data_IF_162397928797
#
_entry.id   IF_162397928797
#
_cell.length_a   1.000
_cell.length_b   1.000
_cell.length_c   1.000
_cell.angle_alpha   90.00
_cell.angle_beta   90.00
_cell.angle_gamma   90.00
#
_symmetry.space_group_name_H-M   'P 1'
#
loop_
_entity.id
_entity.type
_entity.pdbx_description
1 polymer ?
#
# COMPACT_ATOMS: atom_id res chain seq x y z
N UNK A 1 -13.03 13.88 9.41
CA UNK A 1 -14.47 13.24 8.76
C UNK A 1 -15.30 12.23 9.79
N UNK A 2 -17.04 11.81 9.88
CA UNK A 2 -17.40 11.40 10.41
C UNK A 2 -17.72 9.95 9.47
N UNK A 3 -17.09 8.42 10.19
CA UNK A 3 -17.08 7.92 9.03
C UNK A 3 -18.73 7.14 8.98
N UNK A 4 -18.99 6.55 8.04
CA UNK A 4 -20.85 6.39 7.98
C UNK A 4 -20.73 5.24 9.35
N UNK A 5 -21.89 5.65 9.91
CA UNK A 5 -22.10 4.27 11.21
C UNK A 5 -21.97 2.95 10.74
N UNK A 6 -22.22 2.32 9.65
CA UNK A 6 -22.38 1.04 9.10
C UNK A 6 -20.97 0.56 8.28
N UNK A 7 -20.18 1.52 8.50
CA UNK A 7 -18.57 1.25 7.58
C UNK A 7 -18.23 0.27 8.22
N UNK A 8 -17.65 -0.10 9.86
CA UNK A 8 -16.94 -0.56 10.49
C UNK A 8 -17.82 -2.46 10.36
N UNK A 9 -19.21 -3.02 10.44
CA UNK A 9 -19.89 -3.47 10.48
C UNK A 9 -19.83 -4.04 9.10
N UNK A 10 -19.46 -3.33 7.93
CA UNK A 10 -19.24 -4.05 6.63
C UNK A 10 -17.67 -4.67 6.14
N UNK A 11 -16.85 -3.95 6.81
CA UNK A 11 -15.53 -4.33 7.01
C UNK A 11 -15.17 -5.65 7.83
N UNK A 12 -15.75 -5.27 8.79
CA UNK A 12 -15.44 -6.69 9.40
C UNK A 12 -16.79 -8.39 8.61
N UNK A 13 -17.45 -7.95 8.07
CA UNK A 13 -18.31 -8.87 6.77
C UNK A 13 -17.60 -8.80 5.27
N UNK A 14 -17.04 -8.17 4.86
CA UNK A 14 -15.74 -8.13 4.30
C UNK A 14 -14.49 -9.23 4.74
N UNK A 15 -14.00 -9.07 5.60
CA UNK A 15 -12.48 -9.45 5.98
C UNK A 15 -13.01 -11.06 6.21
N UNK A 16 -14.32 -11.64 6.60
CA UNK A 16 -14.79 -12.37 6.79
C UNK A 16 -15.26 -13.03 5.15
N UNK A 17 -15.56 -12.54 4.11
CA UNK A 17 -16.10 -13.02 3.11
C UNK A 17 -14.91 -13.11 2.42
N UNK A 18 -13.64 -12.61 2.61
CA UNK A 18 -12.18 -12.66 2.32
C UNK A 18 -11.63 -13.73 3.03
N UNK A 19 -12.36 -14.83 3.42
CA UNK A 19 -12.18 -16.22 4.47
C UNK A 19 -10.74 -15.65 5.77
N UNK A 20 -10.56 -14.01 5.89
CA UNK A 20 -10.19 -13.99 6.86
C UNK A 20 -10.23 -14.04 8.34
N UNK A 21 -10.32 -15.63 8.80
CA UNK A 21 -10.70 -15.69 10.38
C UNK A 21 -9.55 -16.05 11.49
N UNK A 22 -8.00 -16.48 10.68
CA UNK A 22 -7.43 -16.65 11.79
C UNK A 22 -6.10 -16.45 10.62
N UNK A 23 -5.18 -15.96 11.48
CA UNK A 23 -3.88 -15.40 10.81
C UNK A 23 -2.79 -16.18 10.38
N UNK A 24 -2.81 -17.70 10.53
CA UNK A 24 -1.96 -18.58 10.30
C UNK A 24 -2.46 -19.81 9.37
N UNK A 25 -4.32 -20.04 10.02
CA UNK A 25 -4.65 -21.50 8.81
C UNK A 25 -5.03 -21.20 7.83
N UNK A 26 -4.50 -22.43 7.31
CA UNK A 26 -4.87 -22.39 6.25
C UNK A 26 -6.57 -22.49 5.37
N UNK A 27 -6.44 -21.71 4.36
CA UNK A 27 -8.15 -21.89 4.14
C UNK A 27 -8.60 -22.59 3.03
N UNK A 28 -9.24 -23.78 3.19
CA UNK A 28 -10.01 -24.58 1.96
C UNK A 28 -10.62 -23.77 0.53
N UNK A 29 -10.76 -24.31 -0.31
CA UNK A 29 -10.48 -24.02 -1.85
C UNK A 29 -12.00 -24.32 -1.81
N UNK A 30 -12.61 -24.64 -1.54
CA UNK A 30 -14.45 -24.50 -1.01
C UNK A 30 -14.61 -23.71 -0.58
N UNK A 31 -13.97 -23.41 0.48
CA UNK A 31 -14.48 -22.13 1.25
C UNK A 31 -14.28 -20.33 0.86
N UNK A 32 -13.24 -20.87 -0.09
CA UNK A 32 -12.97 -19.56 -1.22
C UNK A 32 -13.95 -19.62 -2.17
N UNK A 33 -14.02 -20.65 -2.88
CA UNK A 33 -15.22 -20.56 -4.11
C UNK A 33 -16.71 -20.68 -3.46
N UNK A 34 -17.20 -20.22 -1.96
CA UNK A 34 -18.28 -20.20 -1.60
C UNK A 34 -18.31 -18.82 -1.02
N UNK A 35 -17.16 -18.06 -0.94
CA UNK A 35 -17.02 -17.09 0.18
C UNK A 35 -17.93 -15.54 -0.81
N UNK A 36 -19.00 -14.71 0.48
CA UNK A 36 -19.28 -13.62 -0.20
C UNK A 36 -18.97 -12.59 -0.41
N UNK A 37 -17.25 -11.91 -0.56
CA UNK A 37 -17.22 -11.09 -0.74
C UNK A 37 -17.72 -9.76 -1.50
N UNK A 38 -17.92 -9.98 -2.05
CA UNK A 38 -18.54 -9.00 -3.43
C UNK A 38 -19.68 -8.18 -3.25
N UNK A 39 -20.65 -9.20 -2.59
CA UNK A 39 -21.74 -8.27 -1.68
C UNK A 39 -21.39 -7.09 -0.85
N UNK A 40 -20.04 -7.57 -0.16
CA UNK A 40 -19.91 -6.59 0.91
C UNK A 40 -19.10 -5.32 0.29
N UNK A 41 -18.23 -5.59 -0.49
CA UNK A 41 -17.00 -4.79 -0.94
C UNK A 41 -18.06 -3.62 -1.97
N UNK A 42 -19.27 -4.19 -2.52
CA UNK A 42 -20.28 -2.99 -3.00
C UNK A 42 -21.33 -2.14 -2.27
N UNK A 43 -21.51 -3.11 -0.89
CA UNK A 43 -22.15 -2.22 0.24
C UNK A 43 -20.62 -0.86 0.32
N UNK A 44 -19.56 -1.16 0.80
CA UNK A 44 -18.99 -0.17 1.15
C UNK A 44 -18.92 0.74 0.48
N UNK A 45 -18.46 0.20 -1.15
CA UNK A 45 -18.48 1.00 -2.25
C UNK A 45 -19.79 2.68 -2.03
N UNK A 46 -20.54 1.75 -1.98
CA UNK A 46 -22.15 2.77 -1.83
C UNK A 46 -22.09 3.56 -1.02
N UNK A 47 -21.50 3.14 0.30
CA UNK A 47 -21.41 4.01 1.48
C UNK A 47 -20.48 4.78 1.57
N UNK A 48 -19.58 4.72 0.84
CA UNK A 48 -18.33 5.90 0.01
C UNK A 48 -18.46 7.04 -0.66
N UNK A 49 -19.39 6.48 -1.80
CA UNK A 49 -19.38 7.42 -3.18
C UNK A 49 -20.89 7.52 -3.48
N UNK A 50 -22.14 7.07 -2.98
CA UNK A 50 -23.17 7.26 -3.12
C UNK A 50 -23.51 8.90 -3.74
N UNK A 51 -22.96 9.45 -2.50
CA UNK A 51 -22.87 10.92 -2.55
C UNK A 51 -22.02 11.81 -3.25
N UNK A 52 -20.96 11.37 -3.40
CA UNK A 52 -20.32 11.43 -4.11
C UNK A 52 -20.50 12.39 -5.91
N UNK A 53 -19.58 13.47 -5.93
CA UNK A 53 -19.61 14.74 -7.36
C UNK A 53 -18.90 13.62 -8.44
N UNK A 54 -18.12 12.98 -7.81
CA UNK A 54 -17.03 12.57 -8.49
C UNK A 54 -17.12 10.66 -9.40
N UNK A 55 -17.37 11.16 -10.13
CA UNK A 55 -17.44 9.50 -11.14
C UNK A 55 -16.01 8.93 -11.47
N UNK A 56 -15.93 8.06 -10.88
CA UNK A 56 -14.14 7.47 -10.66
C UNK A 56 -14.42 6.69 -11.71
N UNK A 57 -15.22 6.58 -12.93
CA UNK A 57 -15.00 5.44 -14.15
C UNK A 57 -13.97 6.44 -15.63
N UNK A 58 -14.30 7.63 -15.21
CA UNK A 58 -13.75 8.66 -16.43
C UNK A 58 -12.71 9.33 -15.88
N UNK A 59 -11.86 9.66 -16.84
CA UNK A 59 -10.60 10.72 -16.84
C UNK A 59 -9.97 10.69 -15.84
N UNK A 60 -9.30 9.99 -15.14
CA UNK A 60 -8.82 9.52 -13.78
C UNK A 60 -7.59 8.56 -14.33
N UNK A 61 -6.44 8.79 -14.04
CA UNK A 61 -5.05 7.98 -14.58
C UNK A 61 -4.82 7.38 -13.07
N UNK A 62 -4.82 7.83 -11.82
CA UNK A 62 -4.29 7.59 -10.82
C UNK A 62 -5.18 8.51 -9.90
N UNK A 63 -5.69 7.62 -8.88
CA UNK A 63 -5.89 8.07 -7.55
C UNK A 63 -5.04 7.49 -6.33
N UNK A 64 -5.64 8.64 -5.46
CA UNK A 64 -4.68 8.74 -4.31
C UNK A 64 -5.84 8.50 -3.45
N UNK A 65 -5.75 7.19 -2.41
CA UNK A 65 -6.66 7.17 -1.10
C UNK A 65 -5.93 7.94 0.08
N UNK A 66 -6.07 8.57 0.62
CA UNK A 66 -5.50 9.29 2.47
C UNK A 66 -6.77 8.37 3.18
N UNK A 67 -6.59 6.89 3.71
CA UNK A 67 -7.39 6.49 4.88
C UNK A 67 -7.87 7.00 6.03
N UNK A 68 -8.87 6.81 6.23
CA UNK A 68 -8.57 7.26 8.10
C UNK A 68 -9.09 5.91 8.69
N UNK A 69 -9.10 5.99 10.15
CA UNK A 69 -9.76 4.85 11.00
C UNK A 69 -9.35 3.16 10.18
N UNK A 70 -11.23 2.57 9.86
CA UNK A 70 -11.53 1.24 8.91
C UNK A 70 -11.08 1.54 7.65
N UNK A 71 -10.94 2.51 7.18
CA UNK A 71 -10.66 2.87 5.60
C UNK A 71 -8.97 2.04 5.37
N UNK A 72 -8.49 2.38 6.12
CA UNK A 72 -7.04 1.55 6.77
C UNK A 72 -7.43 -0.30 5.98
N UNK A 73 -7.86 -0.75 6.43
CA UNK A 73 -8.79 -2.11 6.10
C UNK A 73 -8.97 -2.55 4.93
N UNK A 74 -9.50 -1.51 4.08
CA UNK A 74 -10.31 -1.87 2.74
C UNK A 74 -9.58 -2.08 1.67
N UNK A 75 -9.24 -3.02 1.29
CA UNK A 75 -8.61 -3.04 -0.70
C UNK A 75 -9.80 -2.74 -1.72
N UNK A 76 -8.85 -1.12 -1.27
CA UNK A 76 -9.93 -0.28 -2.81
C UNK A 76 -9.72 -0.77 -4.02
N UNK A 77 -8.91 -1.65 -4.17
CA UNK A 77 -8.73 -2.34 -4.99
C UNK A 77 -9.61 -3.47 -6.03
N UNK A 78 -11.11 -3.82 -5.28
CA UNK A 78 -11.71 -4.34 -4.67
C UNK A 78 -13.17 -4.00 -5.21
N UNK A 79 -13.09 -2.31 -4.97
CA UNK A 79 -14.41 -1.75 -5.52
C UNK A 79 -14.63 -1.87 -6.51
N UNK A 80 -16.48 -1.93 -6.92
CA UNK A 80 -16.39 -1.90 -7.96
C UNK A 80 -16.84 -0.83 -8.62
N UNK A 81 -16.71 -0.05 -10.15
CA UNK A 81 -17.14 0.90 -10.55
C UNK A 81 -18.25 1.03 -11.09
N UNK A 82 -18.94 1.55 -9.96
CA UNK A 82 -20.71 1.27 -10.10
C UNK A 82 -21.01 2.34 -8.74
N UNK A 83 -21.42 3.79 -9.58
CA UNK A 83 -21.58 4.90 -9.06
C UNK A 83 -21.72 6.21 -10.09
N UNK A 84 -22.44 6.26 -10.83
CA UNK A 84 -22.79 7.78 -11.47
C UNK A 84 -24.60 7.48 -11.71
N UNK A 85 -24.37 6.29 -12.59
CA UNK A 85 -25.89 6.18 -13.62
C UNK A 85 -27.01 5.52 -13.02
N UNK A 86 -28.06 6.01 -12.58
CA UNK A 86 -29.27 4.78 -12.77
C UNK A 86 -29.75 4.21 -14.53
N UNK A 87 -29.36 3.14 -14.80
CA UNK A 87 -29.99 2.07 -16.03
C UNK A 87 -28.61 1.72 -16.59
N UNK A 88 -27.51 1.57 -15.90
CA UNK A 88 -26.46 0.33 -16.47
C UNK A 88 -26.70 -0.85 -15.93
N UNK A 89 -27.64 -1.13 -15.58
CA UNK A 89 -27.67 -2.03 -14.66
C UNK A 89 -27.43 -4.22 -15.21
N UNK A 90 -27.05 -3.74 -16.62
CA UNK A 90 -26.49 -4.98 -17.39
C UNK A 90 -25.12 -5.33 -18.17
N UNK A 91 -24.08 -4.44 -17.69
CA UNK A 91 -22.81 -4.13 -17.91
C UNK A 91 -21.93 -3.89 -16.78
N UNK A 92 -22.50 -3.67 -15.62
CA UNK A 92 -21.79 -3.43 -14.25
C UNK A 92 -20.91 -4.11 -13.57
N UNK A 93 -21.50 -5.20 -13.88
CA UNK A 93 -21.22 -6.87 -13.09
C UNK A 93 -19.60 -7.35 -14.00
N UNK A 94 -18.70 -6.25 -13.08
CA UNK A 94 -17.20 -7.00 -13.28
C UNK A 94 -15.68 -6.25 -13.48
N UNK A 95 -15.88 -4.73 -13.74
CA UNK A 95 -14.71 -3.38 -13.47
C UNK A 95 -14.58 -3.41 -12.30
N UNK A 96 -13.35 -3.90 -11.25
CA UNK A 96 -13.16 -3.26 -10.47
C UNK A 96 -12.44 -1.64 -10.78
N UNK A 97 -12.34 -1.16 -9.56
CA UNK A 97 -11.55 0.67 -9.23
C UNK A 97 -9.79 0.23 -10.38
N UNK A 98 -9.11 -1.02 -9.55
CA UNK A 98 -7.65 -0.75 -10.22
C UNK A 98 -7.78 -1.04 -11.82
N UNK A 99 -8.98 -1.30 -12.35
CA UNK A 99 -8.75 -1.74 -13.59
C UNK A 99 -9.13 -0.30 -14.81
N UNK A 100 -9.56 0.75 -14.06
CA UNK A 100 -10.30 2.04 -14.18
C UNK A 100 -9.17 3.01 -14.07
N UNK A 101 -8.11 3.19 -13.12
CA UNK A 101 -7.06 3.38 -12.42
C UNK A 101 -6.29 3.34 -11.63
N UNK A 102 -5.31 3.95 -11.95
CA UNK A 102 -3.98 3.34 -10.85
C UNK A 102 -4.28 3.89 -9.71
N UNK A 103 -3.88 3.02 -8.36
CA UNK A 103 -4.04 3.00 -7.11
C UNK A 103 -2.68 3.42 -6.27
N UNK A 104 -2.71 4.74 -5.44
CA UNK A 104 -1.86 4.10 -4.17
C UNK A 104 -2.68 4.76 -3.29
N UNK A 105 -1.65 4.80 -2.17
CA UNK A 105 -2.20 5.46 -0.61
C UNK A 105 -1.22 5.98 -0.25
N UNK A 106 -1.54 6.71 0.84
CA UNK A 106 -0.48 8.00 1.10
C UNK A 106 -0.98 8.53 3.02
N UNK A 107 -0.30 8.10 3.67
CA UNK A 107 -1.01 8.04 5.00
C UNK A 107 -1.22 9.86 5.41
N UNK A 108 -1.30 10.75 4.70
CA UNK A 108 -1.80 11.97 4.85
C UNK A 108 -1.80 12.20 3.44
N UNK A 109 -2.47 13.60 3.51
CA UNK A 109 -2.84 14.48 2.44
C UNK A 109 -1.32 15.15 1.91
N UNK A 110 -0.47 15.44 2.79
CA UNK A 110 0.44 16.19 2.30
C UNK A 110 1.62 15.46 1.45
N UNK A 111 1.62 13.97 2.01
CA UNK A 111 2.53 13.03 1.37
C UNK A 111 1.96 12.54 0.45
N UNK A 112 0.78 12.91 -0.07
CA UNK A 112 0.27 12.45 -1.38
C UNK A 112 0.56 13.62 -2.40
N UNK A 113 0.84 14.14 -2.33
CA UNK A 113 1.24 15.71 -2.89
C UNK A 113 2.77 16.16 -2.74
N UNK A 114 3.60 15.62 -2.00
CA UNK A 114 4.60 16.28 -1.42
C UNK A 114 5.65 15.88 -2.66
N UNK A 115 6.16 17.02 -3.33
CA UNK A 115 7.43 17.06 -4.20
C UNK A 115 8.79 16.45 -3.74
N UNK A 116 9.26 15.42 -4.10
CA UNK A 116 10.13 14.93 -4.17
C UNK A 116 11.22 14.64 -5.45
N UNK A 117 12.35 15.05 -4.93
CA UNK A 117 13.79 14.58 -6.33
C UNK A 117 13.81 13.22 -6.87
N UNK A 118 13.69 12.93 -8.17
CA UNK A 118 13.57 11.89 -8.91
C UNK A 118 14.73 10.81 -8.82
N UNK A 119 14.49 9.61 -8.53
CA UNK A 119 15.90 9.06 -7.48
C UNK A 119 16.90 7.84 -8.57
N UNK A 120 17.83 7.78 -8.50
CA UNK A 120 18.80 6.58 -9.13
C UNK A 120 18.80 5.58 -8.87
N UNK A 121 18.53 4.33 -9.54
CA UNK A 121 18.51 2.83 -9.20
C UNK A 121 19.36 2.87 -8.68
N UNK A 122 19.19 2.02 -7.16
CA UNK A 122 20.50 1.34 -6.77
C UNK A 122 20.51 0.14 -6.52
N UNK A 123 21.51 -0.53 -5.21
CA UNK A 123 21.51 -2.02 -4.82
C UNK A 123 20.08 -2.42 -3.95
N UNK A 124 19.28 -3.27 -3.99
CA UNK A 124 18.47 -4.28 -3.78
C UNK A 124 19.00 -5.26 -2.49
N UNK A 125 18.14 -4.58 -1.30
CA UNK A 125 18.46 -5.46 0.04
C UNK A 125 17.67 -6.19 0.10
N UNK A 126 17.50 -7.90 0.17
CA UNK A 126 16.91 -8.69 0.88
C UNK A 126 17.15 -9.42 1.83
N UNK A 127 16.17 -9.90 2.45
CA UNK A 127 15.82 -10.62 3.62
C UNK A 127 15.35 -11.41 3.43
N UNK A 128 14.81 -12.87 3.63
CA UNK A 128 14.11 -13.84 4.01
C UNK A 128 14.18 -14.65 5.04
N UNK A 129 13.38 -14.45 5.64
CA UNK A 129 13.11 -15.16 6.76
C UNK A 129 12.18 -15.83 6.73
N UNK A 130 10.93 -16.91 7.47
CA UNK A 130 9.90 -17.81 8.20
C UNK A 130 8.87 -16.44 7.89
N UNK A 131 8.36 -16.73 6.80
CA UNK A 131 7.10 -16.16 6.54
C UNK A 131 6.06 -16.96 7.56
N UNK A 132 6.47 -18.40 7.37
CA UNK A 132 5.08 -19.16 7.96
C UNK A 132 5.80 -20.09 9.38
N UNK A 133 5.18 -20.45 9.90
CA UNK A 133 5.63 -21.41 11.40
C UNK A 133 5.82 -22.47 10.68
N UNK A 134 5.32 -23.00 9.45
CA UNK A 134 5.66 -24.17 8.77
C UNK A 134 6.93 -24.49 7.81
N UNK A 135 7.37 -23.17 7.38
CA UNK A 135 8.73 -22.99 6.14
C UNK A 135 9.97 -23.33 6.91
N UNK A 136 10.46 -24.43 5.93
CA UNK A 136 12.01 -24.87 6.33
C UNK A 136 12.72 -23.99 5.58
N UNK A 137 14.21 -24.26 6.25
CA UNK A 137 15.49 -22.99 5.50
C UNK A 137 15.36 -23.13 4.16
N UNK A 138 15.35 -24.43 3.30
CA UNK A 138 14.80 -24.45 1.84
C UNK A 138 14.18 -23.59 1.42
N UNK A 139 12.98 -22.81 1.87
CA UNK A 139 11.87 -22.88 1.37
C UNK A 139 12.44 -21.08 1.13
N UNK A 140 12.59 -20.53 2.44
CA UNK A 140 13.41 -19.42 1.86
C UNK A 140 14.79 -19.23 0.86
N UNK A 141 15.52 -20.18 1.00
CA UNK A 141 16.97 -20.38 -0.05
C UNK A 141 16.36 -20.57 -1.40
N UNK A 142 14.86 -21.30 -1.35
CA UNK A 142 14.23 -21.20 -3.06
C UNK A 142 13.69 -19.28 -2.69
N UNK A 143 12.89 -18.82 -2.26
CA UNK A 143 12.33 -17.61 -2.16
C UNK A 143 13.74 -16.68 -2.60
N UNK A 144 14.51 -16.73 -2.06
CA UNK A 144 15.75 -15.71 -2.16
C UNK A 144 16.52 -15.94 -3.63
N UNK A 145 16.47 -17.28 -3.94
CA UNK A 145 16.96 -17.63 -5.11
C UNK A 145 16.51 -17.55 -6.75
N UNK A 146 15.09 -17.15 -6.38
CA UNK A 146 13.96 -16.37 -7.31
C UNK A 146 14.32 -15.09 -7.04
N UNK A 147 13.98 -14.40 -5.96
CA UNK A 147 14.09 -12.98 -6.12
C UNK A 147 15.65 -12.70 -6.86
N UNK A 148 16.64 -13.49 -6.55
CA UNK A 148 17.86 -12.87 -7.16
C UNK A 148 18.39 -13.45 -8.49
N UNK A 149 17.38 -14.32 -8.97
CA UNK A 149 17.50 -14.48 -10.64
C UNK A 149 16.70 -13.45 -11.79
N UNK A 150 15.94 -12.85 -10.55
CA UNK A 150 14.98 -11.58 -11.58
C UNK A 150 15.17 -10.18 -11.46
N UNK A 151 16.03 -10.20 -10.59
CA UNK A 151 16.16 -8.91 -10.47
C UNK A 151 17.88 -8.83 -9.98
N UNK A 152 18.83 -7.57 -10.97
CA UNK A 152 19.99 -6.99 -10.71
C UNK A 152 20.17 -6.30 -9.64
N UNK A 153 21.74 -6.82 -9.25
CA UNK A 153 22.15 -6.17 -8.05
C UNK A 153 21.70 -6.48 -6.74
N UNK A 154 20.55 -7.45 -6.37
CA UNK A 154 20.12 -8.02 -5.18
C UNK A 154 21.59 -8.35 -4.35
N UNK A 155 21.73 -7.67 -3.46
CA UNK A 155 22.32 -7.76 -1.97
C UNK A 155 21.79 -9.09 -1.01
N UNK A 156 21.41 -10.09 -0.84
CA UNK A 156 20.96 -10.77 0.41
C UNK A 156 21.30 -10.78 1.51
N UNK A 157 20.48 -10.40 2.33
CA UNK A 157 21.08 -9.86 4.43
C UNK A 157 19.92 -10.95 4.71
N UNK A 158 21.47 -11.17 5.23
CA UNK A 158 21.35 -12.42 6.73
C UNK A 158 21.91 -12.00 8.14
N UNK A 159 21.14 -12.44 9.14
CA UNK A 159 21.58 -12.31 10.50
C UNK A 159 22.63 -12.77 10.25
N UNK A 160 23.54 -13.91 10.33
CA UNK A 160 24.88 -13.67 10.47
C UNK A 160 25.74 -13.20 9.69
N UNK A 161 25.30 -12.19 8.23
CA UNK A 161 26.35 -11.75 7.42
C UNK A 161 27.59 -10.93 8.53
N UNK A 162 28.03 -10.45 7.31
CA UNK A 162 29.39 -9.58 8.35
C UNK A 162 28.98 -7.81 8.75
N UNK A 163 27.70 -7.56 8.22
CA UNK A 163 27.51 -6.62 8.58
C UNK A 163 26.18 -6.43 9.76
N UNK A 164 25.73 -6.36 10.76
CA UNK A 164 24.28 -5.94 10.91
C UNK A 164 23.31 -5.96 10.19
N UNK A 165 22.32 -5.99 9.86
CA UNK A 165 21.03 -6.06 9.08
C UNK A 165 20.95 -4.77 8.81
N UNK A 166 20.58 -3.33 10.52
CA UNK A 166 20.19 -2.49 9.72
C UNK A 166 21.22 -1.87 9.13
N UNK A 167 22.72 -2.14 9.34
CA UNK A 167 23.71 -1.03 8.57
C UNK A 167 24.08 -1.79 7.58
N UNK A 168 23.91 -2.81 6.64
CA UNK A 168 23.72 -3.57 5.68
C UNK A 168 22.47 -2.83 4.65
N UNK A 169 21.26 -2.75 5.10
CA UNK A 169 20.24 -2.17 4.90
C UNK A 169 20.32 -0.54 4.23
N UNK A 170 20.94 -0.02 5.24
CA UNK A 170 21.30 1.70 5.46
C UNK A 170 22.29 1.99 3.87
N UNK A 171 23.09 0.74 3.29
CA UNK A 171 23.31 1.12 2.12
C UNK A 171 22.47 0.75 0.43
N UNK A 172 21.69 -0.01 1.17
CA UNK A 172 20.19 -0.51 -0.32
C UNK A 172 19.42 0.79 -0.42
N UNK A 173 19.40 0.96 -1.35
CA UNK A 173 18.45 1.78 -1.77
C UNK A 173 16.99 1.16 -2.08
N UNK A 174 16.43 -0.16 -2.25
CA UNK A 174 15.15 -1.24 -2.08
C UNK A 174 15.56 -2.32 -1.17
N UNK A 175 14.84 -2.08 -0.40
CA UNK A 175 14.49 -3.51 0.71
C UNK A 175 13.69 -3.67 0.59
N UNK A 176 13.83 -5.54 0.73
CA UNK A 176 12.33 -6.33 0.92
C UNK A 176 12.78 -7.50 1.70
N UNK A 177 11.60 -7.74 2.60
CA UNK A 177 11.88 -8.48 3.84
C UNK A 177 10.60 -9.20 3.77
N UNK A 178 10.88 -10.49 3.28
CA UNK A 178 9.92 -11.97 2.93
C UNK A 178 9.78 -12.50 4.60
N UNK A 179 9.66 -12.29 5.75
CA UNK A 179 9.65 -12.67 7.07
C UNK A 179 7.78 -12.03 7.20
N UNK A 180 8.05 -13.02 8.69
CA UNK A 180 6.57 -12.59 9.56
C UNK A 180 6.79 -11.36 10.38
N UNK A 181 6.06 -10.50 10.01
CA UNK A 181 6.29 -9.24 11.07
C UNK A 181 4.95 -9.09 11.68
N UNK A 182 4.64 -9.44 12.72
CA UNK A 182 3.85 -9.43 13.50
C UNK A 182 4.50 -9.05 15.68
N UNK A 183 3.09 -8.65 16.09
CA UNK A 183 3.73 -8.14 17.74
C UNK A 183 2.66 -7.82 18.41
N UNK A 184 2.56 -8.05 19.45
CA UNK A 184 2.01 -7.29 20.59
C UNK A 184 2.08 -6.17 21.07
N UNK A 185 1.14 -5.43 21.16
CA UNK A 185 1.17 -4.02 21.68
C UNK A 185 1.80 -3.02 20.63
N UNK A 186 2.39 -1.56 20.84
CA UNK A 186 2.72 -1.07 19.77
C UNK A 186 3.48 -0.91 18.60
N UNK A 187 3.03 -0.72 17.85
CA UNK A 187 3.92 -0.77 16.49
C UNK A 187 5.40 -0.85 16.48
N UNK A 188 5.45 0.29 17.27
CA UNK A 188 6.83 0.48 17.82
C UNK A 188 8.11 -0.29 18.07
N UNK A 189 7.42 -1.14 19.08
CA UNK A 189 7.74 -2.94 19.40
C UNK A 189 7.61 -3.91 18.52
N UNK A 190 7.07 -4.18 17.27
CA UNK A 190 6.99 -5.02 16.45
C UNK A 190 8.34 -4.98 15.51
N UNK A 191 8.19 -6.20 15.47
CA UNK A 191 10.08 -6.95 14.34
C UNK A 191 9.50 -5.98 13.33
N UNK A 192 10.89 -5.25 12.69
CA UNK A 192 11.05 -5.25 11.79
C UNK A 192 11.68 -6.05 10.81
N UNK A 193 12.75 -6.23 11.41
CA UNK A 193 13.91 -7.20 11.05
C UNK A 193 13.96 -8.43 11.31
N UNK A 194 14.04 -9.64 11.71
CA UNK A 194 13.95 -10.61 12.75
C UNK A 194 15.40 -11.60 12.54
N UNK A 195 15.84 -11.23 13.89
CA UNK A 195 18.05 -11.28 13.44
C UNK A 195 17.88 -12.74 14.23
N UNK A 196 17.15 -13.80 13.30
CA UNK A 196 17.08 -15.20 14.21
C UNK A 196 16.91 -15.60 15.37
N UNK A 197 16.39 -16.74 16.34
CA UNK A 197 15.88 -17.18 16.52
C UNK A 197 17.07 -16.96 17.79
N UNK A 198 16.41 -16.21 19.24
CA UNK A 198 17.13 -15.56 20.44
C UNK A 198 18.10 -14.73 20.22
N UNK A 199 18.56 -13.74 18.69
CA UNK A 199 19.13 -12.85 18.99
C UNK A 199 18.24 -11.37 18.41
N UNK A 200 17.26 -11.85 18.85
CA UNK A 200 15.82 -10.19 18.89
C UNK A 200 15.79 -10.16 17.73
N UNK A 201 15.14 -8.88 17.50
CA UNK A 201 14.92 -8.22 16.39
C UNK A 201 15.20 -6.66 16.02
N UNK A 202 14.84 -6.10 15.30
CA UNK A 202 15.51 -4.34 14.78
C UNK A 202 14.15 -4.18 15.05
N UNK A 203 13.51 -3.74 15.56
CA UNK A 203 11.89 -3.39 15.70
C UNK A 203 11.77 -2.05 14.88
N UNK A 204 10.57 -1.68 14.41
CA UNK A 204 9.76 -0.38 14.14
C UNK A 204 10.71 1.02 14.70
N UNK A 205 10.39 1.14 15.64
CA UNK A 205 11.21 1.90 17.01
C UNK A 205 12.96 1.59 16.69
N UNK A 206 13.22 1.10 16.60
CA UNK A 206 14.79 1.13 16.53
C UNK A 206 15.31 1.97 14.90
N UNK A 207 13.90 1.30 14.14
CA UNK A 207 14.44 1.65 12.52
C UNK A 207 14.16 3.16 12.60
N UNK A 208 13.33 3.97 13.49
CA UNK A 208 13.43 5.27 13.27
C UNK A 208 14.53 5.69 14.35
N UNK A 209 15.35 5.01 15.27
CA UNK A 209 17.06 5.78 15.91
C UNK A 209 17.60 6.34 14.50
N UNK A 210 18.40 7.21 14.42
CA UNK A 210 19.74 7.87 13.82
C UNK A 210 20.64 6.61 13.66
N UNK A 211 21.20 6.29 12.14
CA UNK A 211 21.35 7.50 11.59
C UNK A 211 19.45 6.97 10.55
N UNK A 212 19.68 8.16 9.64
CA UNK A 212 18.36 8.23 8.56
C UNK A 212 19.42 7.38 7.77
N UNK A 213 17.54 6.71 7.59
CA UNK A 213 17.64 5.07 6.71
C UNK A 213 17.59 5.19 4.89
N UNK A 214 18.67 4.92 4.33
CA UNK A 214 18.80 5.18 2.93
C UNK A 214 17.50 4.59 1.93
N UNK A 215 17.18 3.18 2.45
CA UNK A 215 15.73 2.41 1.58
C UNK A 215 14.56 3.36 1.49
N UNK A 216 14.26 3.73 -0.10
CA UNK A 216 13.69 4.47 -0.21
C UNK A 216 12.16 3.84 -0.44
N UNK A 217 12.84 2.80 -1.30
CA UNK A 217 11.94 1.32 -1.32
C UNK A 217 11.74 0.41 -0.29
N UNK A 218 10.36 0.19 0.37
CA UNK A 218 10.61 -1.03 1.21
C UNK A 218 9.32 -1.86 1.24
N UNK A 219 9.73 -3.05 0.97
CA UNK A 219 8.83 -3.82 0.89
C UNK A 219 8.50 -5.12 2.06
N UNK A 220 7.45 -5.02 2.51
CA UNK A 220 6.98 -5.91 3.86
C UNK A 220 5.38 -6.68 3.41
N UNK A 221 5.68 -7.46 2.85
CA UNK A 221 4.44 -8.43 2.02
C UNK A 221 4.42 -9.16 3.62
N UNK A 222 4.57 -9.40 4.60
CA UNK A 222 4.55 -10.29 5.80
C UNK A 222 4.06 -9.32 7.01
N UNK A 223 3.98 -8.20 6.64
CA UNK A 223 3.31 -7.45 8.15
C UNK A 223 1.51 -8.12 8.32
N UNK A 224 1.64 -8.37 9.52
CA UNK A 224 0.26 -8.57 9.86
C UNK A 224 -0.40 -8.18 10.87
N UNK A 225 -1.90 -7.15 9.65
CA UNK A 225 -2.79 -6.66 10.70
C UNK A 225 -3.89 -7.25 11.47
N UNK A 226 -4.63 -6.78 12.19
CA UNK A 226 -6.04 -6.76 12.83
C UNK A 226 -7.00 -7.80 11.64
N UNK A 227 -7.01 -7.15 10.43
CA UNK A 227 -7.56 -7.62 9.32
C UNK A 227 -7.46 -9.21 9.04
N UNK A 228 -6.10 -9.81 9.36
CA UNK A 228 -6.51 -11.10 9.24
C UNK A 228 -6.81 -12.27 10.14
N UNK A 229 -7.37 -11.78 11.08
CA UNK A 229 -7.81 -12.26 11.92
C UNK A 229 -9.40 -11.93 11.93
N UNK A 230 -9.75 -11.57 11.13
CA UNK A 230 -11.15 -10.62 10.66
C UNK A 230 -11.39 -9.50 11.16
N UNK A 231 -10.52 -8.53 11.79
CA UNK A 231 -11.05 -7.46 13.05
C UNK A 231 -11.48 -8.07 14.55
N UNK A 232 -11.53 -8.92 14.91
CA UNK A 232 -11.89 -9.63 16.14
C UNK A 232 -11.91 -8.58 17.38
N UNK A 233 -10.12 -8.11 17.04
CA UNK A 233 -10.00 -7.37 18.45
C UNK A 233 -8.72 -6.67 17.69
N UNK A 234 -10.10 -5.62 16.89
CA UNK A 234 -8.97 -3.95 16.42
C UNK A 234 -7.88 -3.55 17.39
N UNK A 235 -7.18 -2.59 16.79
CA UNK A 235 -6.35 -1.52 17.92
C UNK A 235 -7.77 -0.97 18.40
N UNK A 236 -7.54 0.34 19.55
CA UNK A 236 -8.26 0.93 19.91
C UNK A 236 -8.66 2.23 19.23
N UNK A 237 -7.51 2.42 17.94
CA UNK A 237 -7.89 3.47 17.04
C UNK A 237 -7.55 2.37 15.79
N UNK A 238 -8.91 2.06 15.26
CA UNK A 238 -8.57 1.01 13.91
C UNK A 238 -7.78 2.01 12.76
N UNK A 239 -6.86 1.24 12.31
CA UNK A 239 -6.40 1.08 11.16
C UNK A 239 -4.68 1.62 11.80
N UNK A 240 -4.67 1.88 12.96
CA UNK A 240 -3.46 2.11 13.64
C UNK A 240 -2.16 1.11 13.67
N UNK A 241 -2.68 0.03 13.66
CA UNK A 241 -1.57 -0.89 13.05
C UNK A 241 -0.80 -0.73 11.48
N UNK A 242 -1.69 -0.07 10.99
CA UNK A 242 -1.22 -0.12 9.58
C UNK A 242 -0.28 1.76 9.61
N UNK A 243 -1.33 2.12 9.82
CA UNK A 243 -0.94 3.43 9.55
C UNK A 243 0.62 4.21 10.20
N UNK A 244 0.91 3.63 11.85
CA UNK A 244 1.63 3.57 12.08
C UNK A 244 3.05 2.93 11.53
N UNK A 245 2.93 1.49 11.20
CA UNK A 245 3.93 0.88 10.42
C UNK A 245 4.06 1.71 9.29
N UNK A 246 3.27 2.21 7.97
CA UNK A 246 3.66 3.16 7.12
C UNK A 246 4.67 4.33 7.12
N UNK A 247 3.92 4.92 8.52
CA UNK A 247 4.41 6.09 8.94
C UNK A 247 5.62 6.05 9.31
N UNK A 248 5.76 4.97 9.71
CA UNK A 248 7.42 5.10 10.75
C UNK A 248 8.59 4.80 8.94
N UNK A 249 7.95 3.76 8.51
CA UNK A 249 9.11 3.60 7.15
C UNK A 249 9.29 4.60 6.57
N UNK A 250 8.59 5.47 6.07
CA UNK A 250 8.32 7.09 5.29
C UNK A 250 8.88 8.04 5.99
N UNK A 251 8.82 8.28 7.60
CA UNK A 251 9.46 8.87 8.71
C UNK A 251 11.14 8.60 8.59
N UNK A 252 11.43 7.10 8.58
CA UNK A 252 12.67 6.86 8.29
C UNK A 252 13.78 7.15 7.26
N UNK A 253 13.04 8.02 6.20
CA UNK A 253 13.15 8.00 4.69
C UNK A 253 12.57 7.35 3.72
N UNK A 254 11.86 6.15 3.90
CA UNK A 254 10.94 5.75 2.70
C UNK A 254 10.09 6.72 2.59
N UNK A 255 9.74 6.49 0.81
CA UNK A 255 9.04 6.92 0.05
C UNK A 255 7.88 6.02 -1.10
N UNK A 256 8.35 4.92 -0.97
CA UNK A 256 7.40 3.99 -1.45
C UNK A 256 7.59 2.28 -0.53
N UNK A 257 6.15 2.41 -0.05
CA UNK A 257 6.49 0.93 0.54
C UNK A 257 5.10 -0.08 0.12
N UNK A 258 5.62 -0.51 -0.22
CA UNK A 258 4.53 -1.75 -0.20
C UNK A 258 4.43 -2.82 1.13
N UNK A 259 2.96 -2.90 2.10
CA UNK A 259 2.92 -3.57 3.18
C UNK A 259 1.69 -4.38 2.88
N UNK A 260 1.77 -5.20 3.73
CA UNK A 260 0.38 -6.33 3.65
C UNK A 260 -0.27 -6.06 5.09
N UNK A 261 -2.00 -5.64 4.55
CA UNK A 261 -3.05 -6.11 5.73
C UNK A 261 -3.40 -7.41 6.16
N UNK A 262 -2.67 -8.87 5.31
CA UNK A 262 -2.70 -10.08 5.66
C UNK A 262 -1.77 -10.02 4.66
N UNK A 263 -1.05 -11.56 5.55
CA UNK A 263 0.23 -11.81 4.68
C UNK A 263 -0.39 -13.49 4.66
N UNK A 264 0.17 -13.76 3.04
CA UNK A 264 -0.43 -15.27 2.67
C UNK A 264 0.91 -15.98 2.21
N UNK A 265 2.09 -15.72 2.15
CA UNK A 265 3.56 -15.90 2.00
C UNK A 265 4.03 -17.20 0.70
N UNK A 266 3.20 -17.50 0.13
CA UNK A 266 2.92 -18.37 -0.61
C UNK A 266 3.88 -17.64 -2.13
N UNK A 267 3.77 -18.58 -3.25
CA UNK A 267 3.96 -18.20 -4.40
C UNK A 267 3.46 -16.69 -5.02
N UNK A 268 2.25 -16.47 -5.29
CA UNK A 268 1.84 -15.24 -5.42
C UNK A 268 2.53 -13.71 -4.91
N UNK A 269 2.33 -14.17 -3.31
CA UNK A 269 2.85 -13.17 -2.69
C UNK A 269 4.43 -12.88 -3.58
N UNK A 270 5.53 -14.07 -3.38
CA UNK A 270 7.05 -14.09 -3.72
C UNK A 270 6.74 -13.14 -5.57
N UNK A 271 6.02 -13.92 -6.28
CA UNK A 271 5.80 -13.47 -7.54
C UNK A 271 5.24 -11.69 -7.71
N UNK A 272 4.57 -11.64 -7.11
CA UNK A 272 4.06 -9.92 -6.51
C UNK A 272 4.99 -8.75 -6.19
N UNK A 273 6.38 -9.44 -5.32
CA UNK A 273 6.81 -8.44 -4.88
C UNK A 273 8.11 -8.94 -5.98
N UNK A 274 8.16 -9.60 -6.48
CA UNK A 274 8.97 -9.69 -7.41
C UNK A 274 8.89 -9.19 -9.06
N UNK A 275 8.19 -9.23 -9.29
CA UNK A 275 7.37 -8.24 -10.67
C UNK A 275 7.42 -6.80 -10.20
N UNK A 276 7.15 -6.49 -8.93
CA UNK A 276 7.01 -5.17 -8.59
C UNK A 276 8.92 -4.24 -8.71
N UNK A 277 9.90 -5.23 -7.49
CA UNK A 277 11.04 -5.17 -7.81
C UNK A 277 11.55 -4.80 -9.31
N UNK A 278 11.33 -6.09 -9.84
CA UNK A 278 12.06 -6.10 -11.41
C UNK A 278 11.74 -4.80 -11.98
N UNK A 279 9.94 -4.23 -12.85
CA UNK A 279 9.90 -2.97 -13.55
C UNK A 279 10.72 -2.17 -12.51
N UNK A 280 10.62 -1.74 -10.93
CA UNK A 280 10.90 -0.33 -10.68
C UNK A 280 12.50 -0.70 -10.29
N UNK A 281 13.17 -1.38 -10.33
CA UNK A 281 14.61 -1.44 -10.14
C UNK A 281 15.57 -1.43 -11.93
N UNK A 282 14.39 -1.37 -13.33
CA UNK A 282 14.62 -1.39 -14.32
C UNK A 282 15.49 -0.09 -14.67
N UNK A 283 16.31 0.37 -15.50
CA UNK A 283 17.51 1.45 -16.25
C UNK A 283 16.24 2.24 -16.06
N UNK A 284 15.35 2.12 -16.82
CA UNK A 284 13.79 3.46 -16.72
C UNK A 284 12.54 3.05 -15.97
N UNK A 285 12.75 3.05 -14.55
CA UNK A 285 11.94 2.64 -13.73
C UNK A 285 10.18 3.57 -14.04
N UNK A 286 9.22 2.28 -14.26
CA UNK A 286 8.12 2.89 -14.40
C UNK A 286 7.53 3.59 -13.12
N UNK A 287 6.34 4.58 -13.12
CA UNK A 287 5.97 4.85 -12.33
C UNK A 287 5.53 3.99 -10.90
N UNK A 288 5.79 4.20 -9.60
CA UNK A 288 4.80 2.97 -8.28
C UNK A 288 3.76 2.47 -8.78
N UNK A 289 2.93 3.43 -8.67
CA UNK A 289 1.91 2.93 -8.96
C UNK A 289 1.53 2.14 -10.89
N UNK A 290 2.31 2.33 -11.68
CA UNK A 290 2.02 1.79 -13.03
C UNK A 290 2.72 0.49 -12.81
N UNK A 291 3.96 0.35 -12.03
CA UNK A 291 5.00 -1.04 -11.56
C UNK A 291 3.91 -1.90 -10.89
N UNK A 292 3.66 -1.45 -9.44
CA UNK A 292 2.40 -2.15 -8.97
C UNK A 292 1.30 -2.55 -9.76
N UNK A 293 0.30 -1.85 -10.63
CA UNK A 293 -0.05 -2.43 -10.86
C UNK A 293 -0.26 -3.52 -12.25
N UNK A 294 1.10 -3.64 -12.81
CA UNK A 294 1.56 -4.02 -13.90
C UNK A 294 1.77 -5.40 -12.99
N UNK A 295 2.41 -5.55 -11.88
CA UNK A 295 3.08 -6.75 -11.17
C UNK A 295 1.69 -7.09 -10.90
N UNK A 296 0.46 -6.81 -10.58
CA UNK A 296 -0.91 -7.19 -10.15
C UNK A 296 -1.64 -7.76 -11.22
N UNK A 297 -1.55 -7.38 -12.82
CA UNK A 297 -2.12 -7.64 -13.75
C UNK A 297 -1.33 -9.12 -14.43
N UNK A 298 -0.25 -8.89 -14.01
CA UNK A 298 0.62 -10.67 -14.09
C UNK A 298 -0.02 -11.58 -13.53
N UNK A 299 0.64 -11.17 -12.09
CA UNK A 299 0.38 -12.34 -11.45
C UNK A 299 -1.17 -13.04 -11.32
N UNK A 300 -2.30 -12.05 -11.27
CA UNK A 300 -3.69 -12.18 -11.91
C UNK A 300 -3.51 -13.19 -13.32
N UNK A 301 -2.66 -13.28 -14.20
CA UNK A 301 -3.07 -13.81 -15.35
C UNK A 301 -2.26 -15.32 -15.56
N UNK A 302 -1.63 -15.67 -14.51
CA UNK A 302 -0.56 -16.36 -14.17
C UNK A 302 -1.96 -17.38 -13.32
N UNK A 303 -1.89 -19.64 -14.08
CA UNK A 303 -2.35 -19.99 -13.56
C UNK A 303 -2.13 -20.56 -12.31
N UNK A 304 -3.23 -20.04 -11.03
CA UNK A 304 -3.14 -20.56 -9.84
C UNK A 304 -2.45 -22.31 -9.48
N UNK A 305 -1.57 -21.44 -8.38
CA UNK A 305 -0.72 -22.94 -8.12
C UNK A 305 -1.35 -23.27 -6.67
N UNK A 306 -1.77 -23.91 -6.53
CA UNK A 306 -2.22 -24.05 -4.80
C UNK A 306 -1.02 -25.26 -4.08
N UNK A 307 -0.30 -25.79 -4.63
CA UNK A 307 0.68 -26.65 -4.39
C UNK A 307 1.79 -25.34 -3.17
N UNK A 308 1.87 -24.41 -4.51
CA UNK A 308 2.50 -23.42 -3.85
C UNK A 308 2.31 -22.16 -2.98
N UNK A 309 1.08 -22.43 -2.48
CA UNK A 309 0.24 -21.59 -1.66
C UNK A 309 -0.12 -22.18 0.13
N UNK A 310 0.62 -21.65 0.88
CA UNK A 310 1.14 -22.48 1.60
C UNK A 310 -0.41 -21.95 3.10
N UNK A 311 -0.79 -20.77 3.04
CA UNK A 311 -2.35 -20.93 3.14
C UNK A 311 -3.29 -21.30 2.32
N UNK A 312 -3.46 -21.86 1.30
CA UNK A 312 -4.52 -22.81 0.89
C UNK A 312 -4.53 -24.30 0.82
N UNK A 313 -6.10 -24.76 1.44
CA UNK A 313 -5.43 -26.18 1.77
C UNK A 313 -6.50 -26.65 0.24
N UNK A 314 -6.12 -27.37 -0.40
CA UNK A 314 -6.83 -27.75 -2.01
C UNK A 314 -8.30 -29.20 -1.05
N UNK A 315 -9.12 -28.58 -1.17
CA UNK A 315 -10.43 -29.53 -1.59
C UNK A 315 -11.18 -30.05 -2.96
N UNK A 316 -10.90 -31.31 -2.84
CA UNK A 316 -11.12 -31.97 -4.53
C UNK A 316 -12.38 -31.63 -5.20
N UNK A 317 -13.65 -31.25 -4.29
CA UNK A 317 -15.05 -30.88 -5.08
C UNK A 317 -14.64 -29.38 -5.64
N UNK A 318 -13.64 -28.49 -5.40
CA UNK A 318 -13.50 -27.13 -5.85
C UNK A 318 -11.67 -26.80 -5.95
N UNK A 319 -11.79 -27.15 -7.28
CA UNK A 319 -9.65 -26.90 -6.99
C UNK A 319 -9.65 -24.87 -7.02
N UNK A 320 -8.43 -24.72 -7.04
CA UNK A 320 -8.28 -23.10 -7.16
C UNK A 320 -7.75 -22.75 -8.43
N UNK A 321 -8.91 -22.29 -9.24
CA UNK A 321 -8.91 -21.57 -10.39
C UNK A 321 -8.80 -20.40 -10.92
N UNK A 322 -8.54 -19.97 -12.08
CA UNK A 322 -9.77 -18.49 -12.44
C UNK A 322 -10.74 -18.07 -12.20
N UNK A 323 -11.10 -17.15 -11.99
CA UNK A 323 -10.04 -15.69 -11.33
C UNK A 323 -9.31 -15.90 -10.15
N UNK A 324 -8.15 -15.55 -9.93
CA UNK A 324 -7.77 -15.56 -8.62
C UNK A 324 -8.27 -15.00 -7.53
N UNK A 325 -8.84 -15.75 -5.98
CA UNK A 325 -9.30 -15.37 -5.35
C UNK A 325 -8.76 -14.10 -4.41
N UNK A 326 -9.38 -12.83 -4.05
CA UNK A 326 -8.81 -11.91 -3.21
C UNK A 326 -7.85 -12.07 -2.30
N UNK A 327 -8.56 -13.24 -1.92
CA UNK A 327 -7.32 -13.33 -0.47
C UNK A 327 -6.03 -13.38 -0.55
N UNK A 328 -5.86 -14.35 -1.62
CA UNK A 328 -4.18 -14.17 -2.31
C UNK A 328 -3.25 -13.05 -2.45
N UNK A 329 -3.98 -11.80 -3.15
CA UNK A 329 -3.30 -10.83 -3.65
C UNK A 329 -3.69 -9.09 -3.25
N UNK A 330 -5.55 -9.53 -2.66
CA UNK A 330 -5.48 -8.33 -2.30
C UNK A 330 -4.66 -7.37 -0.86
N UNK A 331 -4.31 -8.51 -0.74
CA UNK A 331 -3.97 -7.84 0.72
C UNK A 331 -2.45 -6.72 0.83
N UNK A 332 -2.29 -6.49 -0.30
CA UNK A 332 -1.19 -5.56 -0.42
C UNK A 332 -1.49 -4.20 -0.61
N UNK A 333 -0.73 -3.65 -0.06
CA UNK A 333 -1.18 -1.83 -0.64
C UNK A 333 0.04 -0.90 -0.30
N UNK A 334 -0.04 -0.68 -1.70
CA UNK A 334 0.79 0.77 -2.73
C UNK A 334 0.86 1.42 -1.64
N UNK A 335 2.00 2.06 -0.58
CA UNK A 335 2.06 3.07 -0.17
C UNK A 335 3.06 4.12 -1.12
N UNK A 336 2.53 4.87 -1.16
CA UNK A 336 3.87 5.72 -2.52
C UNK A 336 3.71 7.29 -2.52
N UNK A 337 4.18 8.00 -1.53
CA UNK A 337 4.51 9.58 -1.66
C UNK A 337 4.01 10.29 -3.36
N UNK A 338 3.95 9.53 -4.32
CA UNK A 338 4.38 9.78 -5.56
C UNK A 338 5.42 10.16 -6.22
N UNK A 339 5.16 10.72 -7.32
CA UNK A 339 7.16 11.07 -8.19
C UNK A 339 6.99 12.24 -8.32
N UNK A 340 8.18 12.92 -8.65
CA UNK A 340 8.63 14.38 -9.37
C UNK A 340 8.47 14.34 -10.29
N UNK A 341 7.18 15.20 -10.69
CA UNK A 341 7.24 16.40 -11.72
C UNK A 341 6.39 17.46 -10.40
N UNK A 342 7.17 18.61 -9.88
CA UNK A 342 6.36 19.83 -10.38
C UNK A 342 5.80 19.89 -11.84
N UNK A 343 4.47 19.58 -11.76
CA UNK A 343 3.99 19.78 -12.99
C UNK A 343 4.44 21.47 -12.81
N UNK A 344 4.78 22.40 -13.78
CA UNK A 344 5.34 23.72 -13.82
C UNK A 344 3.59 24.24 -13.49
N UNK A 345 3.65 24.93 -12.70
CA UNK A 345 2.97 25.69 -11.71
C UNK A 345 1.83 26.16 -12.80
N UNK A 346 0.69 25.23 -13.68
CA UNK A 346 0.05 25.80 -14.50
C UNK A 346 -0.19 27.34 -15.18
N UNK A 347 0.74 27.79 -16.02
CA UNK A 347 1.28 29.16 -15.80
C UNK A 347 0.10 29.88 -15.49
N UNK A 348 0.61 30.63 -14.10
CA UNK A 348 -1.00 31.17 -13.36
C UNK A 348 -2.30 31.85 -14.66
N UNK A 349 -2.83 30.89 -15.26
CA UNK A 349 -3.82 31.18 -15.99
C UNK A 349 -4.42 32.51 -15.65
N UNK A 350 -3.83 33.63 -16.15
CA UNK A 350 -3.64 35.21 -16.24
C UNK A 350 -5.05 35.52 -15.65
N UNK A 351 -5.01 35.14 -14.36
CA UNK A 351 -6.43 35.83 -13.79
C UNK A 351 -6.99 37.08 -13.73
N UNK A 352 -7.68 37.14 -14.37
CA UNK A 352 -7.66 38.79 -15.23
C UNK A 352 -7.64 39.40 -13.79
N UNK A 353 -6.61 40.15 -14.23
CA UNK A 353 -6.59 41.59 -13.05
C UNK A 353 -7.98 42.27 -12.84
N UNK A 354 -8.15 42.31 -11.27
CA UNK A 354 -9.47 42.51 -11.29
C UNK A 354 -9.48 43.82 -11.93
N UNK A 355 -10.34 44.93 -12.72
CA UNK A 355 -10.28 46.12 -13.05
C UNK A 355 -9.67 47.27 -12.01
N UNK A 356 -8.78 47.97 -12.39
CA UNK A 356 -8.17 49.09 -11.40
C UNK A 356 -9.03 49.94 -10.86
N UNK A 357 -9.19 49.87 -9.24
CA UNK A 357 -10.10 50.60 -8.84
C UNK A 357 -9.59 51.71 -8.81
N UNK A 358 -10.81 52.90 -8.95
CA UNK A 358 -10.42 54.23 -9.21
C UNK A 358 -9.70 54.54 -8.47
N UNK A 359 -8.60 55.83 -8.89
CA UNK A 359 -7.37 56.50 -8.05
C UNK A 359 -8.51 57.04 -6.63
N UNK A 360 -8.09 56.89 -5.59
CA UNK A 360 -8.65 57.62 -4.20
C UNK A 360 -9.10 59.36 -4.61
N UNK A 361 -9.66 59.79 -4.82
CA UNK A 361 -9.68 61.47 -4.66
C UNK A 361 -8.60 62.40 -3.38
N UNK A 362 -8.00 62.86 -4.45
CA UNK A 362 -6.64 63.30 -3.19
C UNK A 362 -7.51 64.38 -2.26
N UNK A 363 -6.33 64.06 -1.23
CA UNK A 363 -7.01 65.27 0.02
C UNK A 363 -6.24 66.27 0.00
N UNK A 364 -7.04 67.80 -0.27
CA UNK A 364 -7.00 68.69 0.03
C UNK A 364 -6.11 69.23 0.52
N UNK A 365 -4.84 69.98 0.24
CA UNK A 365 -3.63 70.83 -0.11
C UNK A 365 -3.99 71.50 1.33
N UNK A 366 -3.15 70.82 1.98
CA UNK A 366 -3.21 72.39 3.44
C UNK A 366 -2.40 73.41 3.28
N UNK A 367 -3.13 74.40 3.16
CA UNK A 367 -2.86 75.86 2.99
C UNK A 367 -1.88 76.22 3.96
N UNK A 368 -0.04 76.27 3.93
CA UNK A 368 0.28 77.02 4.87
C UNK A 368 0.16 78.49 4.83
N UNK A 369 -0.06 79.03 6.18
CA UNK A 369 -0.13 80.46 6.00
C UNK A 369 0.80 81.46 5.98
N UNK A 370 0.26 82.46 4.72
CA UNK A 370 1.19 83.36 4.66
C UNK A 370 1.71 83.88 6.02
N UNK A 371 2.78 84.75 5.69
CA UNK A 371 3.46 85.76 6.73
C UNK A 371 2.75 86.90 6.81
N UNK A 372 2.36 87.58 7.85
CA UNK A 372 2.32 88.49 8.29
C UNK A 372 3.12 89.25 8.90
N UNK A 373 3.83 90.79 8.78
CA UNK A 373 5.06 91.53 8.86
C UNK A 373 5.30 91.45 10.60
#
# INVERSE_FOLDING_TARGET
MRQAAGLPVEVKTLARGLCLFDPLAAVPTSRLAESDWSGSIERIERMLFENSKVTLSEGIDELVIVPDGWLWYVPFELLPVASSRPGDDEAAGGRMLRDTCRIRYAPTRSLAVMPFEAQRPGPVGVHVGRMLRSEKPADAEAVLAHVTAAIDRVTPLAPGGPLPIPVAAAVCETLAIFAELTGDGPVASWPLVPLGAGKGAVSFGDWLAPPLKRPQRILLPGLQTSMASGLETPPVRPGEDVFLAVTDLLAAGGRTAVVSRWRTGGKTCVDLMTEFLRESTAAEPATAAEAWQRAVDLVLAEEPDAAREPRVKVSPEAPLTRPLHPFLWAGYMLVDCGQDRSSPEPAAAAVGQPPALPPAPVPPAIANPQAGP
#
